data_IF_139804643653
#
_entry.id   IF_139804643653
#
_cell.length_a   1.000
_cell.length_b   1.000
_cell.length_c   1.000
_cell.angle_alpha   90.00
_cell.angle_beta   90.00
_cell.angle_gamma   90.00
#
_symmetry.space_group_name_H-M   'P 1'
#
loop_
_entity.id
_entity.type
_entity.pdbx_description
1 polymer ?
#
# COMPACT_ATOMS: atom_id res chain seq x y z
N UNK A 1 -19.00 20.37 10.65
CA UNK A 1 -17.19 20.38 10.69
C UNK A 1 -17.10 19.33 9.84
N UNK A 2 -16.70 19.85 8.63
CA UNK A 2 -16.40 18.88 7.64
C UNK A 2 -14.62 18.28 7.66
N UNK A 3 -14.52 17.07 8.79
CA UNK A 3 -13.03 17.16 9.06
C UNK A 3 -12.83 16.18 7.81
N UNK A 4 -12.27 16.86 6.77
CA UNK A 4 -11.36 16.51 5.73
C UNK A 4 -10.19 15.93 6.20
N UNK A 5 -10.38 14.33 6.09
CA UNK A 5 -8.99 13.66 6.68
C UNK A 5 -7.89 13.91 5.33
N UNK A 6 -6.29 14.74 5.76
CA UNK A 6 -5.30 14.97 4.82
C UNK A 6 -5.06 14.18 4.62
N UNK A 7 -3.59 14.22 3.78
CA UNK A 7 -3.07 13.28 3.63
C UNK A 7 -1.98 12.45 4.71
N UNK A 8 -1.57 13.55 5.91
CA UNK A 8 -1.18 12.99 6.95
C UNK A 8 -2.08 12.17 7.80
N UNK A 9 -3.02 12.84 7.63
CA UNK A 9 -3.71 11.75 9.04
C UNK A 9 -3.80 10.47 8.23
N UNK A 10 -4.18 10.37 6.72
CA UNK A 10 -3.79 8.84 6.35
C UNK A 10 -2.30 8.22 6.48
N UNK A 11 -1.68 9.11 6.51
CA UNK A 11 -0.23 8.18 7.15
C UNK A 11 -0.29 7.81 8.68
N UNK A 12 -0.79 8.33 9.72
CA UNK A 12 -1.23 8.41 10.65
C UNK A 12 -1.79 6.85 11.27
N UNK A 13 -2.73 7.01 10.27
CA UNK A 13 -4.18 5.74 10.74
C UNK A 13 -3.41 4.58 9.89
N UNK A 14 -2.69 4.28 8.94
CA UNK A 14 -2.08 3.14 8.06
C UNK A 14 -0.72 3.30 9.05
N UNK A 15 0.20 4.24 9.90
CA UNK A 15 1.14 3.32 10.65
C UNK A 15 0.38 3.13 12.06
N UNK A 16 -0.67 3.77 12.41
CA UNK A 16 -1.18 2.93 13.47
C UNK A 16 -1.73 1.85 13.24
N UNK A 17 -2.13 1.46 12.38
CA UNK A 17 -2.98 0.16 12.03
C UNK A 17 -1.85 -1.10 12.16
N UNK A 18 -0.87 -0.78 11.34
CA UNK A 18 0.41 -1.57 11.42
C UNK A 18 1.20 -2.01 12.67
N UNK A 19 1.25 -1.07 13.02
CA UNK A 19 1.79 -0.78 14.56
C UNK A 19 0.88 -1.74 15.47
N UNK A 20 -0.41 -1.70 15.96
CA UNK A 20 -1.32 -2.38 16.16
C UNK A 20 -0.87 -3.37 16.15
N UNK A 21 -1.17 -4.16 14.88
CA UNK A 21 -0.87 -5.59 14.17
C UNK A 21 0.63 -6.03 15.09
N UNK A 22 1.37 -5.41 14.74
CA UNK A 22 3.42 -5.61 14.64
C UNK A 22 3.43 -5.83 16.56
N UNK A 23 2.85 -5.38 17.64
CA UNK A 23 2.95 -4.81 18.75
C UNK A 23 1.81 -5.89 19.40
N UNK A 24 0.86 -5.81 19.03
CA UNK A 24 -0.48 -7.28 19.43
C UNK A 24 -1.61 -5.93 20.03
N UNK A 25 -1.27 -4.98 19.97
CA UNK A 25 -2.33 -3.79 20.61
C UNK A 25 -3.57 -3.82 19.84
N UNK A 26 -4.61 -3.66 20.67
CA UNK A 26 -6.29 -3.89 20.00
C UNK A 26 -6.71 -3.01 19.91
N UNK A 27 -8.01 -2.48 19.58
CA UNK A 27 -8.59 -1.47 19.56
C UNK A 27 -9.60 -1.05 20.96
N UNK A 28 -9.07 -2.12 21.96
CA UNK A 28 -10.03 -1.92 23.48
C UNK A 28 -8.61 -1.35 23.97
N UNK A 29 -7.45 -1.29 23.42
CA UNK A 29 -6.35 -0.94 24.44
C UNK A 29 -6.36 0.87 23.72
N UNK A 30 -6.40 0.71 22.33
CA UNK A 30 -6.10 2.50 21.94
C UNK A 30 -7.89 3.14 23.14
N UNK A 31 -8.80 2.11 23.04
CA UNK A 31 -10.15 2.67 23.75
C UNK A 31 -9.62 2.63 25.48
N UNK A 32 -9.15 2.37 25.69
CA UNK A 32 -8.56 2.09 27.43
C UNK A 32 -7.45 3.67 27.13
N UNK A 33 -6.91 3.62 26.42
CA UNK A 33 -5.74 4.68 26.31
C UNK A 33 -6.80 6.01 26.40
N UNK A 34 -7.43 6.74 25.85
CA UNK A 34 -8.31 7.24 25.66
C UNK A 34 -9.98 7.05 26.47
N UNK A 35 -9.28 6.71 27.73
CA UNK A 35 -10.56 6.88 28.73
C UNK A 35 -11.57 6.56 28.43
N UNK A 36 -11.93 5.13 27.50
CA UNK A 36 -13.54 4.28 27.27
C UNK A 36 -13.73 4.87 25.98
N UNK A 37 -13.11 5.62 25.46
CA UNK A 37 -13.57 6.16 23.85
C UNK A 37 -14.59 4.72 23.09
N UNK A 38 -15.70 5.43 22.92
CA UNK A 38 -16.64 3.93 22.24
C UNK A 38 -15.55 3.15 21.01
N UNK A 39 -16.28 2.10 20.36
CA UNK A 39 -15.58 1.13 19.52
C UNK A 39 -15.48 1.55 18.16
N UNK A 40 -16.44 2.30 18.20
CA UNK A 40 -17.08 3.44 16.78
C UNK A 40 -15.69 4.47 16.70
N UNK A 41 -15.82 5.22 17.62
CA UNK A 41 -15.26 6.13 17.44
C UNK A 41 -13.60 5.69 17.15
N UNK A 42 -13.22 4.76 17.68
CA UNK A 42 -11.55 3.76 17.57
C UNK A 42 -11.93 3.51 16.42
N UNK A 43 -12.60 2.77 15.84
CA UNK A 43 -12.90 1.91 14.39
C UNK A 43 -13.23 3.02 13.55
N UNK A 44 -13.77 4.12 13.16
CA UNK A 44 -13.67 5.13 12.77
C UNK A 44 -11.75 6.17 12.47
N UNK A 45 -11.56 5.95 13.32
CA UNK A 45 -10.10 6.38 13.23
C UNK A 45 -9.11 5.78 12.77
N UNK A 46 -9.23 4.58 13.49
CA UNK A 46 -8.11 3.09 12.95
C UNK A 46 -8.32 3.13 11.22
N UNK A 47 -9.64 3.11 10.64
CA UNK A 47 -10.31 2.89 9.51
C UNK A 47 -10.03 4.31 8.79
N UNK A 48 -9.43 5.44 9.33
CA UNK A 48 -9.10 6.96 8.59
C UNK A 48 -10.41 7.24 7.63
N UNK A 49 -11.31 7.28 8.97
CA UNK A 49 -12.58 7.74 8.07
C UNK A 49 -12.82 9.30 8.78
N UNK A 50 -11.76 9.37 10.20
CA UNK A 50 -11.78 10.43 10.86
C UNK A 50 -10.03 10.57 11.15
N UNK A 51 -9.95 11.74 10.97
CA UNK A 51 -8.52 12.21 11.89
C UNK A 51 -8.34 12.18 13.39
N UNK A 52 -6.97 11.97 14.17
CA UNK A 52 -7.03 11.67 14.99
C UNK A 52 -6.77 13.26 16.00
N UNK A 53 -6.82 13.74 17.03
CA UNK A 53 -6.79 14.83 17.47
C UNK A 53 -5.12 14.55 18.38
N UNK A 54 -4.74 15.92 18.03
CA UNK A 54 -3.18 15.61 18.64
C UNK A 54 -3.00 15.13 19.97
N UNK A 55 -4.19 15.75 20.74
CA UNK A 55 -3.79 15.27 22.11
C UNK A 55 -4.20 13.88 22.65
N UNK A 56 -5.13 13.04 21.38
CA UNK A 56 -5.14 11.95 21.57
C UNK A 56 -3.87 10.67 20.88
N UNK A 57 -3.22 11.16 20.31
CA UNK A 57 -1.80 10.71 19.47
C UNK A 57 -0.85 10.93 20.59
N UNK A 58 -0.76 11.97 21.57
CA UNK A 58 0.18 11.77 23.10
C UNK A 58 -0.44 10.75 23.88
N UNK A 59 -1.67 10.31 23.96
CA UNK A 59 -2.01 9.26 24.95
C UNK A 59 -1.99 7.98 24.63
N UNK A 60 -1.94 7.56 22.64
CA UNK A 60 -1.21 6.81 22.22
C UNK A 60 -0.37 6.24 22.24
N UNK A 61 0.83 7.39 21.82
CA UNK A 61 2.44 7.32 21.56
C UNK A 61 3.22 6.28 22.52
N UNK A 62 2.76 6.41 23.88
CA UNK A 62 3.12 5.44 24.72
C UNK A 62 3.12 4.01 24.17
N UNK A 63 1.83 3.51 24.21
CA UNK A 63 1.31 1.95 23.65
C UNK A 63 2.71 1.71 22.66
N UNK A 64 3.25 2.88 21.34
CA UNK A 64 3.73 2.32 20.43
C UNK A 64 5.35 2.54 21.25
N UNK A 65 5.43 2.56 22.34
CA UNK A 65 6.67 3.00 22.59
C UNK A 65 7.54 4.37 22.44
N UNK A 66 6.61 5.20 21.92
CA UNK A 66 6.96 6.55 21.46
C UNK A 66 6.66 7.60 22.49
N UNK A 67 7.61 8.87 22.75
CA UNK A 67 7.31 9.51 24.32
C UNK A 67 6.13 10.55 23.97
N UNK A 68 5.70 11.23 22.55
CA UNK A 68 4.70 11.69 22.42
C UNK A 68 4.33 11.71 21.00
N UNK A 69 2.98 13.15 20.78
CA UNK A 69 2.50 12.63 19.54
C UNK A 69 3.48 13.12 17.91
N UNK A 70 4.55 13.96 18.62
CA UNK A 70 5.42 14.65 17.66
C UNK A 70 6.31 13.14 16.98
N UNK A 71 6.39 12.69 17.97
CA UNK A 71 7.34 11.35 17.51
C UNK A 71 6.58 10.46 17.15
N UNK A 72 5.11 9.99 16.92
CA UNK A 72 4.48 9.23 16.42
C UNK A 72 4.05 9.73 15.00
N UNK A 73 3.70 10.78 14.96
CA UNK A 73 3.41 11.64 13.63
C UNK A 73 4.84 11.61 12.53
N UNK A 74 6.06 11.80 13.31
CA UNK A 74 7.33 11.57 12.69
C UNK A 74 7.97 10.03 12.38
N UNK A 75 7.29 9.21 13.14
CA UNK A 75 7.35 7.62 12.88
C UNK A 75 6.49 7.13 11.83
N UNK A 76 5.17 7.85 11.61
CA UNK A 76 4.41 7.39 10.63
C UNK A 76 4.88 7.84 9.64
N UNK A 77 5.09 9.30 8.97
CA UNK A 77 5.54 9.93 8.24
C UNK A 77 7.26 9.24 7.98
N UNK A 78 7.65 8.63 8.61
CA UNK A 78 9.58 8.10 8.22
C UNK A 78 8.64 6.67 7.42
N UNK A 79 8.00 5.73 8.23
CA UNK A 79 7.67 4.87 7.73
C UNK A 79 7.52 4.43 6.27
N UNK A 80 6.66 5.25 5.35
CA UNK A 80 6.36 5.35 4.24
C UNK A 80 7.37 5.96 3.45
N UNK A 81 8.43 6.37 4.32
CA UNK A 81 10.15 6.65 3.35
C UNK A 81 10.34 5.19 3.42
N UNK A 82 10.42 4.37 4.11
CA UNK A 82 10.98 2.93 4.03
C UNK A 82 10.34 1.90 3.50
N UNK A 83 8.25 2.34 3.07
CA UNK A 83 7.81 1.21 2.76
C UNK A 83 7.76 1.80 0.87
N UNK A 84 8.07 2.99 0.80
CA UNK A 84 8.00 3.77 -0.49
C UNK A 84 9.26 2.98 -1.38
N UNK A 85 10.63 3.48 -0.32
CA UNK A 85 11.76 2.91 -0.62
C UNK A 85 11.78 1.06 -1.65
N UNK A 86 11.18 -0.05 -0.38
CA UNK A 86 10.90 -0.85 -0.95
C UNK A 86 10.07 -1.33 -1.86
N UNK A 87 9.07 -0.33 -2.49
CA UNK A 87 8.09 -0.51 -3.28
C UNK A 87 8.32 -0.17 -4.42
N UNK A 88 9.49 1.21 -4.45
CA UNK A 88 10.39 1.40 -5.66
C UNK A 88 11.49 0.08 -6.05
N UNK A 89 12.37 -0.70 -4.81
CA UNK A 89 13.38 -1.54 -5.23
C UNK A 89 12.49 -2.77 -5.74
N UNK A 90 11.01 -3.52 -5.46
CA UNK A 90 10.53 -4.29 -5.89
C UNK A 90 10.43 -4.18 -7.06
N UNK A 91 9.81 -2.43 -7.88
CA UNK A 91 9.50 -2.44 -9.28
C UNK A 91 10.61 -2.10 -10.09
N UNK A 92 11.81 -2.01 -9.48
CA UNK A 92 13.25 -2.04 -10.30
C UNK A 92 13.54 -3.38 -10.60
N UNK A 93 13.08 -3.98 -9.78
CA UNK A 93 13.23 -5.97 -9.67
C UNK A 93 12.39 -6.23 -10.74
N UNK A 94 11.21 -6.32 -10.56
CA UNK A 94 10.50 -6.71 -11.74
C UNK A 94 10.46 -6.09 -13.06
N UNK A 95 11.19 -4.43 -13.60
CA UNK A 95 11.59 -4.05 -14.36
C UNK A 95 12.99 -5.13 -14.76
N UNK A 96 13.88 -5.00 -14.04
CA UNK A 96 15.19 -5.56 -14.24
C UNK A 96 14.73 -7.15 -14.87
N UNK A 97 13.76 -8.06 -14.37
CA UNK A 97 13.16 -9.18 -15.08
C UNK A 97 12.45 -9.21 -15.90
N UNK A 98 11.88 -7.83 -16.24
CA UNK A 98 10.94 -7.82 -17.88
C UNK A 98 12.28 -7.62 -18.99
N UNK A 99 13.20 -6.56 -18.23
CA UNK A 99 14.33 -6.05 -19.65
C UNK A 99 15.31 -7.28 -19.46
N UNK A 100 15.78 -8.28 -18.61
CA UNK A 100 16.21 -9.26 -18.73
C UNK A 100 15.68 -10.39 -19.63
N UNK A 101 14.46 -10.75 -19.64
CA UNK A 101 13.09 -11.25 -20.31
C UNK A 101 13.28 -10.80 -21.68
N UNK A 102 13.40 -9.80 -21.95
CA UNK A 102 13.41 -9.08 -23.48
C UNK A 102 14.58 -9.32 -24.21
N UNK A 103 15.95 -8.83 -23.31
CA UNK A 103 16.91 -9.02 -24.37
C UNK A 103 17.19 -10.45 -24.36
N UNK A 104 16.84 -11.56 -23.31
CA UNK A 104 16.84 -13.19 -23.88
C UNK A 104 16.03 -13.24 -25.26
N UNK A 105 15.00 -13.15 -25.47
CA UNK A 105 13.95 -13.36 -26.78
C UNK A 105 14.72 -12.11 -27.80
N UNK A 106 15.40 -11.46 -27.35
CA UNK A 106 15.97 -10.56 -28.64
C UNK A 106 17.52 -11.55 -28.65
N UNK A 107 18.09 -12.32 -28.24
CA UNK A 107 19.41 -12.77 -28.36
C UNK A 107 18.91 -13.87 -28.88
N UNK A 108 17.51 -14.92 -28.69
CA UNK A 108 17.25 -16.01 -29.00
C UNK A 108 15.90 -16.04 -30.02
N UNK A 109 15.25 -15.36 -30.61
CA UNK A 109 14.22 -15.37 -31.19
C UNK A 109 13.39 -16.57 -31.91
N UNK A 110 14.36 -17.36 -32.74
CA UNK A 110 14.26 -19.13 -32.59
C UNK A 110 13.63 -19.70 -31.77
N UNK A 111 13.97 -19.30 -30.76
CA UNK A 111 13.29 -20.35 -29.68
C UNK A 111 11.49 -19.67 -29.10
N UNK A 112 11.02 -18.78 -29.34
CA UNK A 112 9.87 -18.55 -29.31
C UNK A 112 8.80 -18.23 -30.78
N UNK A 113 8.87 -19.69 -30.89
CA UNK A 113 7.43 -19.41 -32.52
C UNK A 113 5.93 -18.95 -31.41
N UNK A 114 6.01 -17.81 -32.37
CA UNK A 114 4.24 -17.43 -32.26
C UNK A 114 3.39 -18.62 -32.27
N UNK A 115 2.19 -19.30 -31.99
CA UNK A 115 1.62 -20.33 -32.20
C UNK A 115 0.30 -19.96 -33.24
N UNK A 116 0.78 -18.17 -33.75
CA UNK A 116 -0.28 -17.95 -34.69
C UNK A 116 0.49 -18.28 -36.09
N UNK A 117 2.01 -18.55 -36.01
CA UNK A 117 2.42 -18.67 -37.32
C UNK A 117 2.31 -20.05 -37.83
N UNK A 118 1.57 -21.34 -36.84
CA UNK A 118 1.25 -22.64 -37.18
C UNK A 118 -0.37 -22.62 -37.30
N UNK A 119 -0.95 -21.45 -36.72
CA UNK A 119 -2.64 -21.93 -37.29
C UNK A 119 -3.07 -21.94 -38.92
N UNK A 120 -3.81 -22.81 -39.15
CA UNK A 120 -4.32 -22.93 -40.59
C UNK A 120 -5.18 -22.26 -40.84
N UNK A 121 -5.97 -21.82 -39.42
CA UNK A 121 -6.99 -21.21 -39.84
C UNK A 121 -6.49 -19.08 -40.22
N UNK A 122 -5.01 -18.83 -40.03
CA UNK A 122 -4.34 -17.45 -40.45
C UNK A 122 -4.90 -16.93 -41.59
N UNK A 123 -5.33 -17.81 -42.54
CA UNK A 123 -5.41 -17.50 -44.13
C UNK A 123 -7.02 -16.98 -44.43
N UNK A 124 -7.91 -17.27 -43.19
CA UNK A 124 -9.87 -17.34 -43.63
C UNK A 124 -10.60 -15.95 -43.30
N UNK A 125 -9.74 -15.27 -43.34
CA UNK A 125 -9.79 -13.41 -43.71
C UNK A 125 -9.50 -12.40 -44.47
N UNK A 126 -8.64 -13.58 -45.59
CA UNK A 126 -8.84 -12.58 -47.16
C UNK A 126 -9.22 -12.84 -48.25
N UNK A 127 -11.09 -13.30 -47.79
CA UNK A 127 -12.08 -13.52 -48.44
C UNK A 127 -13.38 -12.43 -47.97
N UNK A 128 -13.02 -11.04 -48.05
CA UNK A 128 -13.75 -10.12 -48.23
C UNK A 128 -14.38 -10.25 -49.32
N UNK A 129 -15.48 -9.96 -49.68
CA UNK A 129 -16.55 -10.04 -50.84
C UNK A 129 -16.39 -8.80 -51.28
N UNK A 130 -15.90 -8.20 -52.61
CA UNK A 130 -16.39 -7.30 -53.08
C UNK A 130 -17.73 -7.57 -54.05
N UNK A 131 -18.61 -6.64 -53.96
CA UNK A 131 -20.04 -6.61 -54.50
C UNK A 131 -20.08 -7.06 -55.74
#
# INVERSE_FOLDING_TARGET
MDSSTTRTDLVICKYISQAMEANGITQADLSKALEGRSKGYISDRVLGKRSWAISELDRLAPLFGLPDALSLVAAACGSISSEAARAYEARERESQITNDLIDRIAAHPEDYDVAANRDPNARLEAETPDD
#
